data_IF_351869860791
#
_entry.id   IF_351869860791
#
_cell.length_a   1.000
_cell.length_b   1.000
_cell.length_c   1.000
_cell.angle_alpha   90.00
_cell.angle_beta   90.00
_cell.angle_gamma   90.00
#
_symmetry.space_group_name_H-M   'P 1'
#
loop_
_entity.id
_entity.type
_entity.pdbx_description
1 polymer ?
#
# COMPACT_ATOMS: atom_id res chain seq x y z
N UNK A 1 -24.54 -17.19 -19.80
CA UNK A 1 -24.13 -16.49 -18.83
C UNK A 1 -23.19 -15.02 -19.28
N UNK A 2 -23.65 -14.10 -19.66
CA UNK A 2 -22.99 -12.90 -20.66
C UNK A 2 -22.39 -12.12 -19.49
N UNK A 3 -22.70 -12.30 -18.39
CA UNK A 3 -21.98 -11.45 -17.22
C UNK A 3 -21.21 -11.62 -16.55
N UNK A 4 -20.20 -11.12 -15.68
CA UNK A 4 -18.66 -11.84 -15.21
C UNK A 4 -19.49 -10.72 -13.92
N UNK A 5 -19.61 -10.94 -12.86
CA UNK A 5 -20.17 -9.97 -11.40
C UNK A 5 -19.49 -9.95 -10.48
N UNK A 6 -18.61 -9.45 -10.02
CA UNK A 6 -17.99 -9.17 -8.78
C UNK A 6 -18.67 -8.47 -7.51
N UNK A 7 -18.96 -8.83 -6.55
CA UNK A 7 -19.74 -7.85 -5.32
C UNK A 7 -19.12 -8.00 -4.38
N UNK A 8 -18.36 -6.55 -3.68
CA UNK A 8 -18.35 -6.38 -2.20
C UNK A 8 -19.28 -5.68 -1.62
N UNK A 9 -18.75 -5.67 -0.20
CA UNK A 9 -19.79 -5.65 0.85
C UNK A 9 -21.00 -6.14 1.29
N UNK A 10 -21.39 -7.21 1.58
CA UNK A 10 -22.62 -7.87 1.96
C UNK A 10 -23.21 -7.85 2.85
N UNK A 11 -24.43 -6.93 2.95
CA UNK A 11 -25.19 -6.35 3.87
C UNK A 11 -26.60 -5.95 3.68
N UNK A 12 -26.93 -5.17 3.08
CA UNK A 12 -28.52 -4.83 2.25
C UNK A 12 -29.19 -5.99 1.26
N UNK A 13 -28.45 -6.29 0.38
CA UNK A 13 -28.71 -6.82 -0.90
C UNK A 13 -28.01 -8.27 -1.06
N UNK A 14 -29.00 -9.47 -1.93
CA UNK A 14 -28.35 -10.47 -1.90
C UNK A 14 -27.71 -9.84 -3.48
N UNK A 15 -27.96 -9.47 -4.34
CA UNK A 15 -27.13 -9.53 -5.85
C UNK A 15 -26.32 -8.20 -5.55
N UNK A 16 -26.48 -7.00 -5.01
CA UNK A 16 -25.48 -6.10 -5.18
C UNK A 16 -24.43 -6.39 -4.38
N UNK A 17 -23.16 -5.42 -4.36
CA UNK A 17 -22.64 -4.94 -3.62
C UNK A 17 -23.30 -3.85 -2.79
N UNK A 18 -22.06 -3.44 -1.96
CA UNK A 18 -22.57 -1.84 -1.15
C UNK A 18 -21.70 -0.62 -1.66
N UNK A 19 -22.16 0.47 -1.55
CA UNK A 19 -21.83 1.65 -1.78
C UNK A 19 -21.00 1.87 -0.64
N UNK A 20 -19.60 3.04 -1.18
CA UNK A 20 -18.54 3.29 0.20
C UNK A 20 -19.24 4.03 0.99
N UNK A 21 -20.75 4.55 1.74
CA UNK A 21 -21.38 5.34 2.15
C UNK A 21 -20.22 5.45 3.60
N UNK A 22 -20.32 4.60 4.29
CA UNK A 22 -19.60 5.01 5.68
C UNK A 22 -18.43 5.66 5.82
N UNK A 23 -17.85 6.18 4.64
CA UNK A 23 -16.42 6.76 4.68
C UNK A 23 -16.97 8.11 4.33
N UNK A 24 -18.02 8.58 4.10
CA UNK A 24 -18.14 9.94 3.25
C UNK A 24 -18.18 11.13 4.26
N UNK A 25 -18.57 10.15 5.90
CA UNK A 25 -18.40 11.28 6.76
C UNK A 25 -17.25 11.93 7.25
N UNK A 26 -16.45 10.88 6.82
CA UNK A 26 -14.93 11.05 7.52
C UNK A 26 -14.16 11.97 6.47
N UNK A 27 -15.07 11.72 5.25
CA UNK A 27 -14.15 12.18 4.08
C UNK A 27 -14.40 14.06 3.85
N UNK A 28 -15.60 14.43 4.60
CA UNK A 28 -16.62 15.57 4.61
C UNK A 28 -15.19 16.11 5.76
N UNK A 29 -15.43 15.67 6.91
CA UNK A 29 -14.56 16.23 7.96
C UNK A 29 -13.28 16.45 7.30
N UNK A 30 -12.77 16.24 6.53
CA UNK A 30 -11.00 15.90 6.04
C UNK A 30 -11.14 17.27 5.30
N UNK A 31 -12.30 17.40 4.37
CA UNK A 31 -12.48 18.20 3.49
C UNK A 31 -12.87 19.74 4.08
N UNK A 32 -13.53 19.94 5.11
CA UNK A 32 -13.72 20.73 6.22
C UNK A 32 -12.52 20.85 6.67
N UNK A 33 -11.89 20.51 7.10
CA UNK A 33 -10.34 20.72 7.53
C UNK A 33 -9.38 21.34 6.58
N UNK A 34 -9.32 21.05 5.61
CA UNK A 34 -8.53 21.33 4.34
C UNK A 34 -8.93 22.86 3.87
N UNK A 35 -10.15 22.86 3.70
CA UNK A 35 -10.94 24.40 3.62
C UNK A 35 -10.61 25.37 4.81
N UNK A 36 -10.74 24.67 5.99
CA UNK A 36 -10.28 25.55 7.25
C UNK A 36 -8.93 25.98 6.96
N UNK A 37 -8.05 25.24 6.77
CA UNK A 37 -6.10 25.59 6.81
C UNK A 37 -6.39 26.55 5.70
N UNK A 38 -6.93 26.37 4.52
CA UNK A 38 -7.29 27.16 3.23
C UNK A 38 -7.91 28.83 3.51
N UNK A 39 -8.84 28.54 4.60
CA UNK A 39 -9.30 29.96 4.90
C UNK A 39 -9.09 30.48 6.09
N UNK A 40 -7.96 29.53 6.84
CA UNK A 40 -7.47 30.32 8.13
C UNK A 40 -6.03 31.61 7.66
N UNK A 41 -5.54 30.90 6.41
CA UNK A 41 -4.07 31.83 5.37
C UNK A 41 -5.22 32.63 4.68
N UNK A 42 -6.16 32.54 4.39
CA UNK A 42 -6.96 33.99 3.65
C UNK A 42 -7.61 35.05 4.68
N UNK A 43 -7.76 34.28 6.18
CA UNK A 43 -8.33 35.34 7.06
C UNK A 43 -7.11 35.63 7.74
N UNK A 44 -5.84 35.12 8.08
CA UNK A 44 -4.30 35.72 8.46
C UNK A 44 -3.99 37.38 7.93
N UNK A 45 -4.57 37.23 6.44
CA UNK A 45 -4.10 38.00 4.96
C UNK A 45 -5.40 39.47 5.83
N UNK A 46 -6.55 39.10 6.12
CA UNK A 46 -7.88 39.72 6.36
C UNK A 46 -7.46 40.64 7.53
N UNK A 47 -7.68 42.06 7.85
CA UNK A 47 -7.97 42.48 8.68
C UNK A 47 -6.87 42.50 10.09
N UNK A 48 -5.84 43.30 10.42
CA UNK A 48 -4.39 42.71 11.38
C UNK A 48 -4.67 43.61 12.57
N UNK A 49 -5.67 44.86 12.11
CA UNK A 49 -6.24 46.19 13.37
C UNK A 49 -7.15 47.03 12.84
N UNK A 50 -7.55 47.81 13.87
CA UNK A 50 -8.51 49.01 13.96
C UNK A 50 -7.41 50.14 14.15
N UNK A 51 -7.79 50.97 13.25
CA UNK A 51 -7.39 52.80 13.39
C UNK A 51 -8.39 52.86 14.51
N UNK A 52 -8.71 53.48 15.85
CA UNK A 52 -9.32 54.01 16.00
C UNK A 52 -9.20 56.08 16.14
N UNK A 53 -9.81 56.65 15.65
CA UNK A 53 -9.85 58.23 15.90
C UNK A 53 -10.50 58.55 16.86
N UNK A 54 -9.71 59.73 17.74
CA UNK A 54 -10.44 60.45 18.69
C UNK A 54 -11.13 61.37 18.42
N UNK A 55 -11.31 62.02 16.97
CA UNK A 55 -11.87 62.87 16.82
C UNK A 55 -12.85 62.77 15.68
N UNK A 56 -14.07 63.15 15.56
CA UNK A 56 -14.74 62.81 14.45
C UNK A 56 -14.66 63.50 13.10
N UNK A 57 -14.27 62.77 12.37
CA UNK A 57 -13.99 62.88 10.72
C UNK A 57 -14.56 62.34 9.94
N UNK A 58 -14.65 63.23 8.53
CA UNK A 58 -15.13 62.70 7.29
C UNK A 58 -14.85 61.43 7.15
N UNK A 59 -16.03 60.95 5.90
CA UNK A 59 -15.21 59.24 5.78
C UNK A 59 -14.59 59.54 4.60
N UNK A 60 -14.10 60.05 4.08
CA UNK A 60 -13.65 60.78 2.80
C UNK A 60 -12.16 60.68 3.54
N UNK A 61 -11.26 61.20 4.71
CA UNK A 61 -10.17 61.83 5.63
C UNK A 61 -10.04 60.61 6.53
N UNK A 62 -10.81 59.66 6.64
CA UNK A 62 -10.81 58.22 7.17
C UNK A 62 -10.09 57.51 6.34
N UNK A 63 -10.46 57.50 4.70
CA UNK A 63 -10.13 56.45 3.93
C UNK A 63 -8.55 56.83 3.92
N UNK A 64 -8.32 58.21 3.48
CA UNK A 64 -6.93 58.87 3.36
C UNK A 64 -6.50 58.66 3.99
N UNK A 65 -6.23 58.57 5.66
CA UNK A 65 -5.35 58.36 6.84
C UNK A 65 -5.14 56.97 7.37
N UNK A 66 -6.28 56.32 6.77
CA UNK A 66 -5.80 54.85 6.48
C UNK A 66 -5.05 54.35 5.24
N UNK A 67 -5.18 54.57 4.36
CA UNK A 67 -4.33 54.10 3.30
C UNK A 67 -3.12 54.59 3.73
N UNK A 68 -2.79 56.02 3.67
CA UNK A 68 -1.27 56.74 4.12
C UNK A 68 -0.73 55.67 5.12
N UNK A 69 -1.32 55.68 6.44
CA UNK A 69 -0.83 54.27 7.34
C UNK A 69 -0.52 53.25 6.73
N UNK A 70 -1.16 52.41 6.16
CA UNK A 70 -1.23 51.05 5.12
C UNK A 70 0.21 51.62 4.44
N UNK A 71 0.35 52.31 3.62
CA UNK A 71 1.46 52.95 2.74
C UNK A 71 2.73 52.76 3.57
N UNK A 72 2.70 53.67 4.39
CA UNK A 72 4.12 53.95 5.80
C UNK A 72 4.62 53.17 6.04
N UNK A 73 3.54 52.45 7.04
CA UNK A 73 4.39 51.42 7.73
C UNK A 73 3.75 50.00 7.61
N UNK A 74 3.01 49.42 6.47
CA UNK A 74 2.64 48.14 6.01
C UNK A 74 3.43 47.29 4.73
N UNK A 75 3.77 48.42 3.88
CA UNK A 75 4.46 48.20 2.89
C UNK A 75 5.88 47.27 3.45
N UNK A 76 6.31 46.27 2.50
CA UNK A 76 7.40 45.21 3.37
C UNK A 76 8.82 45.80 2.72
N UNK A 77 8.50 46.90 2.17
CA UNK A 77 9.90 47.49 1.25
C UNK A 77 10.33 48.81 2.05
N UNK A 78 9.68 49.06 3.07
CA UNK A 78 10.17 50.57 3.40
C UNK A 78 10.11 50.09 5.61
N UNK A 79 11.15 48.66 5.79
CA UNK A 79 11.02 48.06 6.71
C UNK A 79 11.94 48.87 7.57
N UNK A 80 12.12 50.14 8.40
CA UNK A 80 12.20 50.20 9.79
C UNK A 80 12.13 49.26 10.82
N UNK A 81 10.95 48.87 11.16
CA UNK A 81 9.96 48.10 12.14
C UNK A 81 9.68 48.55 13.17
N UNK A 82 9.55 49.86 13.19
CA UNK A 82 9.18 50.88 14.57
C UNK A 82 8.01 51.79 13.56
N UNK A 83 6.85 51.45 14.19
CA UNK A 83 5.77 52.52 13.93
C UNK A 83 5.26 53.29 15.25
N UNK A 84 4.93 54.65 14.48
CA UNK A 84 4.90 55.74 16.00
C UNK A 84 3.22 56.46 15.58
N UNK A 85 2.77 56.38 16.19
CA UNK A 85 1.03 56.95 16.41
C UNK A 85 1.19 58.49 17.01
N UNK A 86 0.09 59.58 16.43
CA UNK A 86 -0.23 60.53 17.21
C UNK A 86 -1.30 60.38 18.38
N UNK A 87 -1.48 61.44 19.25
CA UNK A 87 -2.21 61.30 20.27
C UNK A 87 -4.09 61.25 19.73
N UNK A 88 -3.82 61.40 18.50
CA UNK A 88 -5.36 61.52 17.58
C UNK A 88 -5.62 59.96 17.66
N UNK A 89 -4.58 59.06 17.11
CA UNK A 89 -4.98 57.80 16.85
C UNK A 89 -4.70 56.50 17.50
N UNK A 90 -5.59 55.38 17.58
CA UNK A 90 -5.12 54.40 18.84
C UNK A 90 -5.46 53.07 17.41
N UNK A 91 -4.11 52.80 17.74
CA UNK A 91 -4.27 51.41 17.02
C UNK A 91 -4.25 50.10 17.90
N UNK A 92 -5.41 49.45 17.36
CA UNK A 92 -6.14 48.06 18.45
C UNK A 92 -6.46 46.83 17.53
N UNK A 93 -5.01 46.38 17.70
CA UNK A 93 -4.67 44.81 17.16
C UNK A 93 -5.64 44.05 17.19
N UNK A 94 -6.30 43.42 16.71
CA UNK A 94 -6.98 42.69 16.08
C UNK A 94 -6.31 41.17 16.27
N UNK A 95 -6.12 40.13 17.14
CA UNK A 95 -5.66 38.66 17.55
C UNK A 95 -6.80 37.94 16.67
N UNK A 96 -5.92 37.76 15.34
CA UNK A 96 -6.84 36.57 14.40
C UNK A 96 -6.00 35.24 14.86
N UNK A 97 -6.73 34.46 15.64
CA UNK A 97 -5.75 32.67 15.70
C UNK A 97 -6.88 32.01 15.52
N UNK A 98 -6.44 31.89 13.90
CA UNK A 98 -7.37 30.92 13.57
C UNK A 98 -7.19 28.83 14.10
N UNK A 99 -8.04 29.13 14.63
CA UNK A 99 -8.21 27.76 15.06
C UNK A 99 -7.57 26.33 13.92
N UNK A 100 -6.37 26.38 13.87
CA UNK A 100 -5.95 25.29 13.40
C UNK A 100 -6.54 23.51 13.81
N UNK A 101 -6.92 22.85 12.53
CA UNK A 101 -7.34 21.38 13.12
C UNK A 101 -5.99 20.94 13.53
N UNK A 102 -6.31 20.07 14.79
CA UNK A 102 -4.89 19.11 15.07
C UNK A 102 -4.60 18.14 14.42
N UNK A 103 -3.33 18.11 14.89
CA UNK A 103 -2.58 16.70 13.43
C UNK A 103 -2.99 15.84 13.85
N UNK A 104 -3.33 15.31 15.49
CA UNK A 104 -3.27 14.13 15.67
C UNK A 104 -5.21 13.32 15.56
N UNK A 105 -5.76 14.43 15.35
CA UNK A 105 -7.40 14.44 14.64
C UNK A 105 -7.50 13.67 13.23
N UNK A 106 -6.30 14.60 12.21
CA UNK A 106 -6.36 14.23 10.79
C UNK A 106 -5.48 13.35 10.51
N UNK A 107 -4.52 12.58 11.49
CA UNK A 107 -4.30 11.29 11.48
C UNK A 107 -4.79 10.08 11.29
N UNK A 108 -5.67 10.44 13.12
CA UNK A 108 -6.82 9.40 13.26
C UNK A 108 -8.02 8.95 12.19
N UNK A 109 -8.30 10.11 11.27
CA UNK A 109 -9.43 10.15 9.88
C UNK A 109 -8.49 9.64 8.69
N UNK A 110 -7.26 9.66 8.73
CA UNK A 110 -6.77 9.13 7.54
C UNK A 110 -6.42 7.27 7.98
N UNK A 111 -6.17 6.97 9.03
CA UNK A 111 -6.22 5.66 9.35
C UNK A 111 -7.21 4.81 9.59
N UNK A 112 -8.54 5.90 10.03
CA UNK A 112 -9.21 5.39 9.77
C UNK A 112 -10.06 4.65 8.30
N UNK A 113 -9.81 5.73 7.51
CA UNK A 113 -9.96 5.23 6.06
C UNK A 113 -8.70 4.12 5.73
N UNK A 114 -7.85 4.22 5.94
CA UNK A 114 -6.28 3.29 5.51
C UNK A 114 -7.79 2.01 6.04
N UNK A 115 -8.00 1.89 6.90
CA UNK A 115 -8.50 0.09 7.64
C UNK A 115 -10.01 -0.17 6.97
N UNK A 116 -10.34 1.09 6.60
CA UNK A 116 -11.94 0.67 6.01
C UNK A 116 -11.11 -0.15 4.92
N UNK A 117 -10.45 0.44 4.06
CA UNK A 117 -9.77 -0.67 2.90
C UNK A 117 -8.87 -1.66 3.23
N UNK A 118 -8.45 -1.95 4.04
CA UNK A 118 -7.70 -2.67 4.43
C UNK A 118 -6.01 -2.74 4.30
N UNK A 119 -5.62 -1.02 3.96
CA UNK A 119 -4.60 -0.67 3.86
C UNK A 119 -3.86 -0.08 4.59
N UNK A 120 -2.52 0.27 5.07
CA UNK A 120 -2.30 1.00 5.74
C UNK A 120 -1.63 2.19 5.33
N UNK A 121 -0.57 2.82 5.94
CA UNK A 121 0.32 4.12 5.36
C UNK A 121 1.79 3.65 4.61
N UNK A 122 2.04 2.47 5.46
CA UNK A 122 3.04 1.42 4.60
C UNK A 122 3.01 1.28 3.46
N UNK A 123 1.82 0.80 3.52
CA UNK A 123 1.46 -0.22 2.25
C UNK A 123 0.88 1.52 0.88
N UNK A 124 0.44 2.43 1.55
CA UNK A 124 -0.12 3.76 0.46
C UNK A 124 1.38 4.09 0.37
N UNK A 125 2.38 4.09 0.81
CA UNK A 125 3.75 5.43 0.77
C UNK A 125 4.81 4.44 0.67
N UNK A 126 4.66 3.00 0.05
CA UNK A 126 5.64 2.13 -0.31
C UNK A 126 6.49 1.87 0.69
N UNK A 127 6.48 2.04 1.91
CA UNK A 127 7.26 1.85 2.97
C UNK A 127 7.50 0.55 3.78
N UNK A 128 7.17 -0.77 2.53
CA UNK A 128 6.54 -1.97 3.25
C UNK A 128 7.36 -2.64 3.51
N UNK A 129 8.00 -3.84 4.58
CA UNK A 129 8.53 -4.86 4.49
C UNK A 129 7.93 -6.00 3.93
N UNK A 130 8.58 -7.16 3.56
CA UNK A 130 8.39 -8.53 2.63
C UNK A 130 6.73 -8.93 3.74
N UNK A 131 7.03 -9.13 4.99
CA UNK A 131 5.98 -9.71 5.59
C UNK A 131 4.84 -8.58 5.66
N UNK A 132 4.91 -7.18 5.84
CA UNK A 132 3.70 -6.51 5.80
C UNK A 132 3.22 -6.39 4.26
N UNK A 133 3.40 -6.91 3.12
CA UNK A 133 3.33 -7.31 1.89
C UNK A 133 2.49 -8.15 1.83
N UNK A 134 3.09 -8.93 2.49
CA UNK A 134 2.97 -10.79 2.97
C UNK A 134 1.05 -10.41 3.48
N UNK A 135 0.82 -10.31 4.77
CA UNK A 135 0.11 -9.83 5.15
C UNK A 135 -1.05 -8.86 4.13
N UNK A 136 -0.54 -7.75 3.55
CA UNK A 136 -1.98 -7.18 3.38
C UNK A 136 -2.13 -8.11 1.94
N UNK A 137 -1.53 -8.83 1.34
CA UNK A 137 -1.67 -9.70 0.06
C UNK A 137 -2.96 -10.73 1.07
N UNK A 138 -2.45 -11.25 1.72
CA UNK A 138 -3.33 -12.35 2.06
C UNK A 138 -4.74 -12.19 2.42
N UNK A 139 -4.55 -10.66 3.37
CA UNK A 139 -6.22 -10.18 3.63
C UNK A 139 -6.89 -9.19 2.45
N UNK A 140 -6.57 -8.53 1.78
CA UNK A 140 -7.10 -7.59 1.12
C UNK A 140 -7.01 -8.53 -0.43
N UNK A 141 -5.79 -8.75 -1.00
CA UNK A 141 -6.15 -8.98 -2.74
C UNK A 141 -6.27 -10.00 -2.68
N UNK A 142 -5.78 -11.74 -2.03
CA UNK A 142 -6.00 -13.02 -2.12
C UNK A 142 -7.98 -13.15 -2.21
N UNK A 143 -8.75 -12.61 -1.32
CA UNK A 143 -9.92 -13.12 -1.64
C UNK A 143 -10.67 -12.46 -2.75
N UNK A 144 -10.02 -11.20 -3.82
CA UNK A 144 -10.10 -11.11 -4.75
C UNK A 144 -10.09 -11.89 -5.54
N UNK A 145 -8.71 -11.98 -5.53
CA UNK A 145 -8.15 -13.38 -6.87
C UNK A 145 -9.37 -14.41 -6.92
N UNK A 146 -9.36 -15.13 -5.67
CA UNK A 146 -10.32 -16.40 -5.34
C UNK A 146 -11.65 -15.56 -6.02
N UNK A 147 -12.25 -15.20 -5.51
CA UNK A 147 -13.76 -14.90 -6.27
C UNK A 147 -13.53 -14.39 -7.71
N UNK A 148 -12.55 -13.66 -8.17
CA UNK A 148 -12.37 -13.83 -9.73
C UNK A 148 -12.28 -15.28 -10.73
N UNK A 149 -11.59 -15.88 -9.65
CA UNK A 149 -11.15 -17.57 -10.29
C UNK A 149 -12.64 -18.57 -10.15
N UNK A 150 -13.44 -17.91 -9.30
CA UNK A 150 -14.53 -18.80 -9.02
C UNK A 150 -15.32 -18.16 -10.21
N UNK A 151 -15.64 -16.83 -10.01
CA UNK A 151 -16.60 -16.32 -10.92
C UNK A 151 -15.91 -16.48 -12.79
N UNK A 152 -15.00 -16.11 -12.93
CA UNK A 152 -14.30 -16.62 -14.12
C UNK A 152 -14.44 -17.75 -15.00
N UNK A 153 -14.21 -19.15 -14.24
CA UNK A 153 -14.31 -20.65 -14.27
C UNK A 153 -15.46 -20.79 -14.41
N UNK A 154 -16.62 -20.25 -13.58
CA UNK A 154 -17.96 -20.60 -13.92
C UNK A 154 -18.64 -20.07 -15.36
N UNK A 155 -18.49 -18.98 -15.59
CA UNK A 155 -18.75 -18.13 -16.37
C UNK A 155 -18.27 -18.31 -17.79
N UNK A 156 -17.19 -19.06 -17.52
CA UNK A 156 -16.12 -19.52 -19.15
C UNK A 156 -16.58 -20.50 -19.73
N UNK A 157 -16.31 -21.75 -18.66
CA UNK A 157 -16.80 -23.19 -18.91
C UNK A 157 -18.05 -23.50 -18.98
N UNK A 158 -18.06 -24.75 -19.45
CA UNK A 158 -19.22 -25.54 -19.08
C UNK A 158 -19.09 -26.66 -17.69
N UNK A 159 -20.31 -26.64 -17.31
CA UNK A 159 -20.31 -27.85 -16.28
C UNK A 159 -19.42 -29.14 -16.65
N UNK A 160 -18.83 -29.75 -17.79
CA UNK A 160 -18.77 -30.56 -18.34
C UNK A 160 -17.54 -29.88 -18.16
N UNK A 161 -16.83 -29.28 -18.70
CA UNK A 161 -15.19 -28.76 -18.75
C UNK A 161 -14.93 -28.47 -17.41
N UNK A 162 -16.06 -27.95 -16.80
CA UNK A 162 -15.28 -27.50 -15.19
C UNK A 162 -15.54 -28.82 -14.88
N UNK A 163 -15.91 -30.61 -14.63
CA UNK A 163 -15.91 -31.80 -14.52
C UNK A 163 -14.58 -32.54 -15.00
N UNK A 164 -13.83 -32.26 -15.43
CA UNK A 164 -12.65 -32.05 -16.37
C UNK A 164 -11.46 -31.11 -15.64
N UNK A 165 -11.86 -30.86 -14.35
CA UNK A 165 -10.83 -30.07 -14.09
C UNK A 165 -10.00 -28.49 -14.80
N UNK A 166 -11.26 -27.89 -15.52
CA UNK A 166 -10.52 -27.36 -16.08
C UNK A 166 -11.02 -25.78 -15.16
N UNK A 167 -9.97 -24.72 -14.93
CA UNK A 167 -10.01 -23.80 -13.35
C UNK A 167 -9.39 -22.40 -14.12
N UNK A 168 -10.28 -21.52 -13.96
CA UNK A 168 -9.12 -20.28 -13.95
C UNK A 168 -8.89 -19.70 -12.96
N UNK A 169 -7.58 -19.80 -12.79
CA UNK A 169 -6.75 -19.27 -11.27
C UNK A 169 -6.28 -18.12 -11.45
N UNK A 170 -6.68 -16.66 -11.04
CA UNK A 170 -5.99 -15.85 -10.79
C UNK A 170 -5.41 -15.45 -9.69
N UNK A 171 -3.67 -16.13 -10.11
CA UNK A 171 -2.53 -16.06 -8.48
C UNK A 171 -1.50 -15.41 -9.29
N UNK A 172 -1.43 -14.17 -8.19
CA UNK A 172 0.26 -13.73 -8.40
C UNK A 172 1.00 -14.37 -7.82
N UNK A 173 2.45 -14.48 -8.49
CA UNK A 173 3.01 -15.50 -8.85
C UNK A 173 3.69 -14.84 -7.10
N UNK A 174 3.36 -15.87 -6.04
CA UNK A 174 4.06 -15.31 -4.69
C UNK A 174 5.74 -15.05 -4.37
N UNK A 175 6.21 -16.03 -5.38
CA UNK A 175 7.20 -15.86 -5.11
C UNK A 175 8.20 -14.92 -6.11
N UNK A 176 7.69 -14.60 -6.84
CA UNK A 176 8.03 -13.33 -7.79
C UNK A 176 8.34 -12.33 -7.31
N UNK A 177 7.30 -12.15 -5.91
CA UNK A 177 7.41 -10.70 -4.71
C UNK A 177 8.12 -10.96 -3.56
N UNK A 178 8.42 -12.28 -3.33
CA UNK A 178 9.43 -12.80 -2.39
C UNK A 178 10.84 -11.95 -2.53
N UNK A 179 11.37 -11.54 -1.82
CA UNK A 179 12.81 -11.30 -1.52
C UNK A 179 13.30 -12.01 -1.95
N UNK A 180 14.83 -11.60 -2.97
CA UNK A 180 15.90 -12.33 -3.31
C UNK A 180 16.62 -13.26 -2.00
N UNK A 181 16.53 -12.82 -0.77
CA UNK A 181 17.34 -13.95 0.44
C UNK A 181 16.44 -14.60 0.55
N UNK A 182 14.54 -14.59 0.92
CA UNK A 182 14.10 -15.84 0.62
C UNK A 182 13.82 -16.54 -0.21
N UNK A 183 13.88 -15.90 -1.55
CA UNK A 183 13.95 -17.01 -2.98
C UNK A 183 15.56 -17.88 -2.49
N UNK A 184 16.45 -17.39 -2.18
CA UNK A 184 17.79 -18.24 -1.78
C UNK A 184 17.10 -19.38 -0.71
N UNK A 185 17.04 -18.71 0.23
CA UNK A 185 16.89 -19.91 1.33
C UNK A 185 15.31 -21.02 1.47
N UNK A 186 14.49 -20.67 0.49
CA UNK A 186 13.70 -21.96 -0.49
C UNK A 186 15.02 -22.52 -1.41
N UNK A 187 15.33 -22.05 -1.99
CA UNK A 187 16.34 -22.91 -2.88
C UNK A 187 16.99 -23.64 -2.38
N UNK A 188 17.94 -22.90 -1.07
CA UNK A 188 18.71 -23.89 -0.58
C UNK A 188 18.30 -24.86 0.71
N UNK A 189 16.43 -25.00 0.88
CA UNK A 189 16.13 -25.81 1.70
C UNK A 189 15.18 -26.88 0.72
N UNK A 190 14.89 -26.74 -0.16
CA UNK A 190 13.72 -27.63 -1.00
C UNK A 190 15.25 -27.97 -2.31
N UNK A 191 16.15 -27.32 -2.85
CA UNK A 191 16.96 -27.65 -3.57
C UNK A 191 17.33 -29.48 -3.00
N UNK A 192 18.35 -28.98 -2.15
CA UNK A 192 18.94 -30.38 -2.18
C UNK A 192 17.86 -31.62 -1.64
N UNK A 193 17.08 -31.44 -1.48
CA UNK A 193 15.68 -32.67 -1.12
C UNK A 193 15.16 -32.91 -2.58
N UNK A 194 15.74 -32.87 -3.78
CA UNK A 194 14.72 -32.87 -4.86
C UNK A 194 13.54 -32.55 -5.22
N UNK A 195 13.18 -31.74 -4.28
CA UNK A 195 11.49 -31.38 -4.39
C UNK A 195 11.40 -30.05 -5.49
N UNK A 196 12.15 -29.63 -5.93
CA UNK A 196 11.93 -29.09 -7.29
C UNK A 196 12.66 -28.88 -8.26
N UNK A 197 12.50 -28.77 -9.44
CA UNK A 197 13.11 -28.37 -10.27
C UNK A 197 14.21 -27.71 -10.69
N UNK A 198 15.06 -27.87 -11.98
CA UNK A 198 15.98 -26.67 -12.12
C UNK A 198 15.70 -25.63 -12.41
N UNK A 199 14.80 -25.60 -13.75
CA UNK A 199 13.86 -24.39 -14.52
C UNK A 199 12.59 -23.91 -13.51
N UNK A 200 11.78 -24.79 -12.14
CA UNK A 200 11.13 -23.75 -11.22
C UNK A 200 12.46 -23.05 -10.25
N UNK A 201 13.09 -23.57 -10.39
CA UNK A 201 14.09 -22.71 -9.59
C UNK A 201 14.92 -21.07 -10.29
N UNK A 202 14.48 -21.84 -11.54
CA UNK A 202 14.89 -20.61 -12.30
C UNK A 202 13.89 -19.36 -12.92
N UNK A 203 12.44 -20.12 -12.88
CA UNK A 203 11.25 -19.45 -13.05
C UNK A 203 11.20 -18.32 -11.58
N UNK A 204 11.32 -18.95 -10.42
CA UNK A 204 12.06 -18.06 -8.91
C UNK A 204 12.60 -16.74 -9.02
N UNK A 205 12.91 -17.09 -10.03
CA UNK A 205 14.22 -15.55 -10.19
C UNK A 205 13.96 -14.97 -11.42
N UNK A 206 12.98 -15.16 -12.30
CA UNK A 206 12.37 -14.41 -13.50
C UNK A 206 12.97 -15.11 -14.61
N UNK A 207 14.35 -15.91 -14.45
CA UNK A 207 15.23 -16.75 -15.10
C UNK A 207 14.11 -17.42 -16.40
N UNK A 208 14.95 -17.22 -18.03
CA UNK A 208 14.29 -18.15 -18.58
C UNK A 208 14.15 -19.59 -18.24
N UNK A 209 13.63 -20.55 -18.95
CA UNK A 209 13.79 -21.78 -18.76
C UNK A 209 15.22 -22.53 -19.78
N UNK A 210 15.80 -22.80 -19.09
CA UNK A 210 16.44 -23.93 -20.27
C UNK A 210 16.75 -24.73 -20.86
N UNK A 211 17.17 -24.85 -22.60
CA UNK A 211 16.82 -25.77 -23.79
C UNK A 211 17.16 -26.96 -23.08
N UNK A 212 18.25 -27.46 -22.32
CA UNK A 212 18.44 -28.86 -21.78
C UNK A 212 18.41 -28.68 -20.62
N UNK A 213 17.95 -30.13 -19.53
CA UNK A 213 18.42 -30.80 -18.30
C UNK A 213 17.71 -29.25 -17.44
N UNK A 214 16.46 -29.00 -17.68
CA UNK A 214 16.01 -27.76 -17.10
C UNK A 214 14.92 -28.45 -16.26
N UNK A 215 14.33 -29.85 -16.69
CA UNK A 215 13.37 -30.30 -15.80
C UNK A 215 14.01 -31.55 -14.97
N UNK A 216 15.00 -31.68 -14.65
CA UNK A 216 15.84 -32.40 -13.77
C UNK A 216 15.99 -31.80 -12.78
N UNK A 217 15.76 -33.23 -11.85
CA UNK A 217 16.24 -32.87 -10.01
C UNK A 217 17.64 -32.48 -9.84
N UNK A 218 17.97 -31.56 -8.86
CA UNK A 218 19.24 -31.74 -8.11
C UNK A 218 19.27 -31.82 -6.79
N UNK A 219 19.73 -32.80 -6.48
CA UNK A 219 19.65 -33.60 -4.59
C UNK A 219 21.16 -33.51 -4.05
N UNK A 220 21.40 -33.43 -3.10
CA UNK A 220 22.80 -33.47 -2.27
C UNK A 220 22.32 -34.76 -2.11
N UNK A 221 23.92 -35.61 -1.94
CA UNK A 221 23.77 -37.04 -1.44
C UNK A 221 23.27 -36.98 0.28
N UNK A 222 23.24 -35.95 0.97
CA UNK A 222 23.10 -36.09 2.56
C UNK A 222 21.86 -36.44 2.75
N UNK A 223 20.88 -36.37 1.54
CA UNK A 223 19.08 -36.75 1.77
C UNK A 223 18.81 -37.96 1.12
N UNK A 224 19.06 -39.05 1.37
CA UNK A 224 18.62 -40.07 1.12
C UNK A 224 17.20 -40.76 1.78
N UNK A 225 16.62 -41.72 0.76
CA UNK A 225 15.14 -42.32 1.74
C UNK A 225 16.30 -42.97 3.10
N UNK A 226 14.87 -43.34 3.91
CA UNK A 226 15.87 -44.08 4.78
C UNK A 226 16.11 -45.41 4.71
N UNK A 227 14.77 -46.14 3.70
CA UNK A 227 15.33 -47.73 3.46
C UNK A 227 17.01 -47.63 2.83
N UNK A 228 16.86 -46.70 2.42
CA UNK A 228 18.29 -46.57 1.24
C UNK A 228 19.71 -46.08 1.93
N UNK A 229 19.59 -45.55 2.98
CA UNK A 229 20.44 -45.28 4.08
C UNK A 229 21.21 -46.21 4.40
N UNK A 230 21.02 -47.56 4.83
CA UNK A 230 21.49 -48.42 5.78
C UNK A 230 22.43 -49.27 4.42
N UNK A 231 22.18 -49.07 3.26
CA UNK A 231 22.46 -49.86 2.09
C UNK A 231 24.35 -48.66 1.31
N UNK A 232 23.59 -47.17 1.64
CA UNK A 232 24.67 -46.42 1.52
C UNK A 232 25.97 -46.64 1.99
N UNK A 233 25.66 -46.46 3.53
CA UNK A 233 26.72 -46.93 5.03
C UNK A 233 27.61 -47.55 4.69
N UNK A 234 26.70 -48.80 4.85
CA UNK A 234 27.75 -50.14 4.32
C UNK A 234 28.59 -50.37 3.06
N UNK A 235 28.28 -49.33 1.83
CA UNK A 235 29.23 -49.64 1.14
C UNK A 235 28.37 -50.55 0.37
N UNK A 236 27.84 -51.12 -1.26
CA UNK A 236 27.67 -51.62 -2.18
C UNK A 236 28.85 -52.45 -1.96
N UNK A 237 28.58 -54.05 -1.43
CA UNK A 237 29.55 -55.14 -1.32
C UNK A 237 28.78 -55.48 -2.93
N UNK A 238 30.08 -55.44 -4.02
CA UNK A 238 29.40 -55.83 -5.49
C UNK A 238 30.24 -57.60 -5.39
N UNK A 239 29.26 -58.05 -5.02
CA UNK A 239 29.00 -59.52 -5.01
C UNK A 239 29.65 -60.10 -6.57
N UNK A 240 30.13 -59.43 -7.31
CA UNK A 240 30.37 -60.21 -8.65
C UNK A 240 31.97 -61.14 -8.54
N UNK A 241 31.96 -62.38 -8.37
CA UNK A 241 33.01 -63.71 -7.70
C UNK A 241 32.43 -64.36 -9.09
N UNK A 242 32.85 -64.80 -10.34
CA UNK A 242 33.01 -65.43 -11.37
C UNK A 242 32.82 -66.65 -11.47
N UNK A 243 32.26 -67.60 -12.02
CA UNK A 243 31.91 -68.64 -12.05
C UNK A 243 32.78 -69.10 -13.57
N UNK A 244 33.54 -69.35 -14.07
CA UNK A 244 34.68 -70.25 -14.81
C UNK A 244 34.22 -71.44 -15.12
N UNK A 245 33.35 -72.15 -15.65
CA UNK A 245 33.08 -73.10 -15.71
C UNK A 245 33.59 -73.75 -17.06
N UNK A 246 34.34 -74.67 -17.04
CA UNK A 246 35.14 -75.33 -17.91
C UNK A 246 36.20 -76.31 -17.21
N UNK A 247 35.95 -77.73 -17.10
CA UNK A 247 36.82 -79.17 -16.91
C UNK A 247 36.65 -80.01 -16.01
N UNK A 248 35.58 -81.09 -16.92
CA UNK A 248 36.26 -82.75 -17.02
C UNK A 248 35.60 -82.98 -18.17
#
# INVERSE_FOLDING_TARGET
>A
YDVIHLRRYFNNNDIYGESNKCIINGLNVIQAADDSIINATKQSAFLRGLLKYNQILKPEDIKSHRNNFVKDYLNINDSSGIAALDQKADYIELKNDPKMVDSNQMKFLSEDMLAYFGTNEDIVSSNYTEDQWNAFYESVLEPISIQMSQEFTYKSFTEREMGHGNEIMFEPNRIQYASIKTKIELIKTMGPMAVIKKDEMREIFNLPSMDEGGNDYVQTLNYIVASDAQEYQIGKKNNDKGVDENGD
#
